data_IF_689733858052
#
_entry.id   IF_689733858052
#
_cell.length_a   1.000
_cell.length_b   1.000
_cell.length_c   1.000
_cell.angle_alpha   90.00
_cell.angle_beta   90.00
_cell.angle_gamma   90.00
#
_symmetry.space_group_name_H-M   'P 1'
#
loop_
_entity.id
_entity.type
_entity.pdbx_description
1 polymer ?
#
# COMPACT_ATOMS: atom_id res chain seq x y z
N UNK A 1 -69.04 -14.15 -21.82
CA UNK A 1 -67.41 -14.84 -20.95
C UNK A 1 -66.79 -14.35 -21.31
N UNK A 2 -65.07 -14.62 -20.53
CA UNK A 2 -63.84 -14.67 -21.10
C UNK A 2 -63.50 -13.37 -21.84
N UNK A 3 -62.78 -12.53 -20.36
CA UNK A 3 -61.60 -11.35 -21.00
C UNK A 3 -60.71 -11.11 -19.55
N UNK A 4 -60.31 -11.65 -19.28
CA UNK A 4 -59.41 -11.79 -18.04
C UNK A 4 -58.04 -12.06 -17.78
N UNK A 5 -57.65 -12.78 -18.52
CA UNK A 5 -56.84 -13.42 -18.18
C UNK A 5 -55.06 -13.50 -18.55
N UNK A 6 -55.17 -12.84 -19.79
CA UNK A 6 -53.80 -12.15 -20.78
C UNK A 6 -53.04 -11.12 -19.96
N UNK A 7 -53.10 -10.30 -18.64
CA UNK A 7 -52.54 -8.89 -18.72
C UNK A 7 -51.75 -9.58 -17.40
N UNK A 8 -51.49 -10.18 -16.97
CA UNK A 8 -50.39 -10.48 -16.06
C UNK A 8 -48.68 -10.90 -16.06
N UNK A 9 -48.72 -11.39 -17.15
CA UNK A 9 -47.53 -11.84 -18.03
C UNK A 9 -46.48 -10.54 -18.21
N UNK A 10 -46.66 -9.12 -17.97
CA UNK A 10 -45.83 -8.31 -18.51
C UNK A 10 -45.28 -6.86 -18.34
N UNK A 11 -45.23 -7.29 -16.37
CA UNK A 11 -44.80 -6.88 -15.48
C UNK A 11 -43.24 -6.93 -14.68
N UNK A 12 -43.29 -8.54 -14.75
CA UNK A 12 -41.80 -9.04 -14.14
C UNK A 12 -40.32 -8.91 -15.18
N UNK A 13 -40.17 -8.12 -16.19
CA UNK A 13 -39.61 -8.61 -17.15
C UNK A 13 -38.36 -7.07 -17.06
N UNK A 14 -38.59 -5.92 -15.98
CA UNK A 14 -37.42 -5.04 -16.22
C UNK A 14 -36.61 -4.64 -14.83
N UNK A 15 -36.68 -5.41 -13.78
CA UNK A 15 -35.92 -5.44 -12.93
C UNK A 15 -33.76 -5.78 -12.84
N UNK A 16 -33.95 -6.72 -14.35
CA UNK A 16 -32.63 -7.48 -14.25
C UNK A 16 -31.15 -6.32 -14.79
N UNK A 17 -31.52 -4.96 -14.82
CA UNK A 17 -30.41 -4.36 -15.46
C UNK A 17 -30.07 -2.96 -14.80
N UNK A 18 -29.39 -3.33 -13.29
CA UNK A 18 -29.10 -2.31 -12.66
C UNK A 18 -27.19 -3.11 -13.32
N UNK A 19 -26.91 -1.85 -14.23
CA UNK A 19 -25.55 -2.57 -14.68
C UNK A 19 -24.50 -1.81 -13.37
N UNK A 20 -23.87 -3.12 -12.66
CA UNK A 20 -22.55 -2.88 -11.86
C UNK A 20 -21.78 -2.48 -12.94
N UNK A 21 -21.66 -0.85 -12.27
CA UNK A 21 -20.87 -0.23 -12.39
C UNK A 21 -19.28 -0.68 -11.64
N UNK A 22 -18.88 -1.48 -12.30
CA UNK A 22 -17.60 -2.17 -11.77
C UNK A 22 -16.48 -0.97 -11.29
N UNK A 23 -16.58 -0.17 -10.75
CA UNK A 23 -15.43 0.57 -9.68
C UNK A 23 -14.59 -0.17 -10.22
N UNK A 24 -13.28 0.16 -11.17
CA UNK A 24 -12.01 -0.13 -11.10
C UNK A 24 -11.63 -0.06 -9.91
N UNK A 25 -11.30 -1.38 -9.48
CA UNK A 25 -10.19 -1.33 -8.16
C UNK A 25 -8.74 -0.66 -8.77
N UNK A 26 -8.65 0.78 -8.47
CA UNK A 26 -7.15 1.07 -8.96
C UNK A 26 -6.22 0.25 -7.98
N UNK A 27 -5.38 -0.29 -8.05
CA UNK A 27 -4.19 -0.92 -7.22
C UNK A 27 -3.57 0.12 -6.52
N UNK A 28 -3.49 -0.20 -5.58
CA UNK A 28 -2.27 0.94 -4.69
C UNK A 28 -1.20 0.03 -4.54
N UNK A 29 -0.43 0.99 -5.18
CA UNK A 29 0.89 1.37 -5.05
C UNK A 29 1.61 2.37 -4.78
N UNK A 30 3.50 1.63 -4.95
CA UNK A 30 3.99 2.54 -4.19
C UNK A 30 5.30 2.54 -5.35
N UNK A 31 5.85 3.48 -6.80
CA UNK A 31 6.93 3.23 -7.22
C UNK A 31 7.73 3.59 -6.38
N UNK A 32 9.49 3.81 -6.35
CA UNK A 32 10.33 4.65 -6.03
C UNK A 32 11.71 4.70 -6.36
N UNK A 33 12.10 5.62 -6.52
CA UNK A 33 13.81 5.93 -7.34
C UNK A 33 14.58 5.27 -6.34
N UNK A 34 15.89 4.68 -6.72
CA UNK A 34 17.12 4.44 -6.20
C UNK A 34 17.74 6.08 -5.23
N UNK A 35 18.22 5.40 -4.16
CA UNK A 35 18.65 6.52 -3.17
C UNK A 35 20.11 6.97 -3.76
N UNK A 36 20.55 8.36 -3.43
CA UNK A 36 22.13 9.25 -3.21
C UNK A 36 22.30 9.01 -1.80
N UNK A 37 23.37 8.84 -1.45
CA UNK A 37 24.11 8.51 0.14
C UNK A 37 25.56 9.09 0.04
N UNK A 38 25.99 9.95 0.40
CA UNK A 38 27.30 10.52 0.52
C UNK A 38 27.47 11.35 1.57
N UNK A 39 28.84 10.92 2.26
CA UNK A 39 29.60 11.27 3.69
C UNK A 39 28.45 10.43 4.51
N UNK A 40 27.84 9.53 4.14
CA UNK A 40 26.80 9.27 5.40
C UNK A 40 25.88 9.38 5.45
N UNK A 41 25.10 10.58 4.86
CA UNK A 41 24.17 11.18 4.88
C UNK A 41 23.22 10.75 3.73
N UNK A 42 22.20 10.49 3.46
CA UNK A 42 21.35 10.75 2.41
C UNK A 42 20.72 11.70 1.78
N UNK A 43 20.99 12.32 0.53
CA UNK A 43 21.05 13.36 -0.11
C UNK A 43 20.01 13.42 -0.81
N UNK A 44 19.09 12.40 -1.36
CA UNK A 44 18.36 12.44 -2.13
C UNK A 44 17.89 10.81 -2.38
N UNK A 45 16.48 10.45 -3.02
CA UNK A 45 16.09 9.02 -3.00
C UNK A 45 15.81 7.94 -2.14
N UNK A 46 15.88 6.74 -1.47
CA UNK A 46 15.28 5.79 -1.18
C UNK A 46 16.67 5.14 -0.45
N UNK A 47 16.66 5.18 0.99
CA UNK A 47 17.48 4.60 1.54
C UNK A 47 16.92 3.60 2.82
N UNK A 48 17.27 2.97 3.72
CA UNK A 48 17.12 2.60 4.63
C UNK A 48 18.53 3.04 6.19
N UNK A 49 18.40 2.68 6.90
CA UNK A 49 19.62 2.91 8.03
C UNK A 49 19.22 2.21 8.93
N UNK A 50 20.18 1.64 9.81
CA UNK A 50 20.26 0.59 10.91
C UNK A 50 20.36 1.82 11.87
N UNK A 51 20.67 2.31 13.08
CA UNK A 51 21.37 2.76 14.14
C UNK A 51 22.84 1.94 14.49
N UNK A 52 23.99 2.28 13.73
CA UNK A 52 25.44 1.42 14.12
C UNK A 52 25.25 0.60 15.32
N UNK A 53 25.20 -0.61 15.34
CA UNK A 53 25.97 -1.10 16.15
C UNK A 53 27.38 -0.31 16.84
N UNK A 54 27.71 -0.15 17.88
CA UNK A 54 28.71 0.33 18.60
C UNK A 54 30.19 0.23 18.09
N UNK A 55 30.52 0.76 17.13
CA UNK A 55 31.54 0.13 15.71
C UNK A 55 32.62 -0.18 16.34
N UNK A 56 32.94 0.46 17.51
CA UNK A 56 34.43 1.31 18.16
C UNK A 56 34.03 0.58 20.03
N UNK A 57 33.32 0.09 20.52
CA UNK A 57 32.87 -0.63 21.53
C UNK A 57 33.01 0.51 22.89
N UNK A 58 32.73 1.68 22.87
CA UNK A 58 32.53 2.56 23.82
C UNK A 58 31.50 2.67 24.13
N UNK A 59 30.29 2.06 23.86
CA UNK A 59 28.80 2.06 24.78
C UNK A 59 28.25 2.88 24.01
N UNK A 60 28.60 3.89 22.92
CA UNK A 60 27.79 4.87 22.17
C UNK A 60 27.49 4.04 20.87
N UNK A 61 25.97 4.57 20.89
CA UNK A 61 25.68 4.20 19.76
C UNK A 61 26.16 5.16 18.25
N UNK A 62 27.31 4.54 17.33
CA UNK A 62 27.44 5.37 16.29
C UNK A 62 26.56 6.09 15.35
N UNK A 63 27.15 7.03 14.80
CA UNK A 63 25.93 7.57 14.25
C UNK A 63 25.08 6.72 13.15
N UNK A 64 23.69 6.69 12.86
CA UNK A 64 22.75 6.46 11.92
C UNK A 64 24.46 5.98 10.91
N UNK A 65 24.10 4.23 10.30
CA UNK A 65 24.42 3.68 8.88
C UNK A 65 23.58 3.44 7.75
N UNK A 66 23.30 5.18 6.97
CA UNK A 66 22.39 5.23 5.93
C UNK A 66 22.85 3.80 4.96
N UNK A 67 21.74 3.50 4.35
CA UNK A 67 22.44 2.89 3.17
C UNK A 67 21.42 2.67 2.31
N UNK A 68 22.31 3.28 0.91
CA UNK A 68 20.97 3.90 -0.10
C UNK A 68 20.37 2.63 -0.84
N UNK A 69 19.18 2.60 -1.38
CA UNK A 69 18.88 1.27 -1.78
C UNK A 69 19.31 1.40 -3.38
N UNK A 70 20.11 0.47 -4.06
CA UNK A 70 21.17 0.38 -4.89
C UNK A 70 20.95 -1.22 -5.79
N UNK A 71 21.29 -1.03 -7.05
CA UNK A 71 21.10 -2.01 -7.65
C UNK A 71 22.00 -2.51 -7.11
N UNK A 72 21.40 -4.41 -6.75
CA UNK A 72 22.80 -5.85 -6.25
C UNK A 72 23.46 -5.48 -7.69
N UNK A 73 24.45 -5.43 -7.47
CA UNK A 73 25.69 -6.02 -8.71
C UNK A 73 26.27 -4.50 -9.55
N UNK A 74 25.87 -3.54 -9.26
CA UNK A 74 26.01 -1.89 -9.97
C UNK A 74 27.06 -1.42 -8.45
N UNK A 75 28.27 -1.59 -9.12
CA UNK A 75 29.37 -0.75 -8.85
C UNK A 75 29.30 1.08 -9.38
N UNK A 76 28.34 1.57 -9.05
CA UNK A 76 28.02 2.84 -9.70
C UNK A 76 26.71 3.38 -8.94
N UNK A 77 26.85 4.72 -9.43
CA UNK A 77 25.84 5.74 -9.32
C UNK A 77 24.10 4.89 -9.69
N UNK A 78 24.45 3.64 -10.28
CA UNK A 78 23.12 2.75 -10.41
C UNK A 78 21.56 2.89 -9.37
N UNK A 79 20.83 3.56 -9.32
CA UNK A 79 19.75 4.00 -8.43
C UNK A 79 18.83 2.54 -9.68
N UNK A 80 18.21 1.70 -8.99
CA UNK A 80 16.82 1.29 -9.74
C UNK A 80 15.69 2.14 -9.00
N UNK A 81 14.70 1.70 -9.62
CA UNK A 81 13.34 2.12 -8.61
C UNK A 81 13.10 0.67 -8.63
N UNK A 82 11.92 0.59 -7.59
CA UNK A 82 11.18 -0.94 -7.07
C UNK A 82 9.92 -0.28 -7.21
N UNK A 83 8.80 -1.41 -7.03
CA UNK A 83 7.24 -1.20 -6.88
C UNK A 83 6.72 -1.75 -6.28
N UNK A 84 6.46 -1.11 -4.45
CA UNK A 84 5.49 -1.75 -3.76
C UNK A 84 3.64 -2.02 -4.08
N UNK A 85 3.27 -3.13 -4.46
CA UNK A 85 2.08 -3.16 -4.59
C UNK A 85 1.57 -3.61 -3.13
N UNK A 86 0.43 -3.06 -2.89
CA UNK A 86 0.21 -2.68 -1.62
C UNK A 86 -1.01 -4.23 -1.38
N UNK A 87 -1.73 -4.54 -2.76
CA UNK A 87 -2.96 -5.03 -2.87
C UNK A 87 -3.00 -6.90 -2.83
N UNK A 88 -1.89 -7.09 -2.31
CA UNK A 88 -1.30 -8.14 -2.19
C UNK A 88 -1.82 -8.66 -1.16
N UNK A 89 -2.90 -9.87 -1.95
CA UNK A 89 -3.80 -10.72 -0.60
C UNK A 89 -3.21 -11.74 -0.41
N UNK A 90 -1.87 -12.15 -0.49
CA UNK A 90 -0.98 -12.94 0.11
C UNK A 90 0.42 -12.45 0.66
N UNK A 91 0.91 -13.17 1.81
CA UNK A 91 2.40 -12.58 2.11
C UNK A 91 4.01 -12.65 0.87
N UNK A 92 4.08 -11.56 0.80
CA UNK A 92 4.96 -11.18 0.14
C UNK A 92 6.35 -12.18 0.11
N UNK A 93 6.35 -13.67 0.69
CA UNK A 93 7.40 -14.62 0.64
C UNK A 93 8.59 -14.45 -0.07
N UNK A 94 9.92 -14.18 0.48
CA UNK A 94 11.22 -14.70 -0.17
C UNK A 94 11.92 -16.05 0.04
N UNK A 95 11.66 -16.36 -1.27
CA UNK A 95 11.84 -17.76 -1.42
C UNK A 95 13.76 -18.24 -0.78
N UNK A 96 14.01 -18.65 0.20
CA UNK A 96 15.36 -18.82 1.10
C UNK A 96 16.16 -17.44 1.64
N UNK A 97 16.33 -17.50 2.62
CA UNK A 97 17.41 -16.18 2.62
C UNK A 97 18.65 -16.49 2.37
N UNK A 98 19.33 -15.75 1.20
CA UNK A 98 20.20 -15.55 0.35
C UNK A 98 20.19 -16.23 -1.02
N UNK A 99 18.81 -16.19 -1.93
CA UNK A 99 18.68 -16.45 -3.11
C UNK A 99 18.09 -15.11 -3.93
N UNK A 100 19.10 -14.78 -4.25
CA UNK A 100 18.42 -13.18 -5.39
C UNK A 100 17.40 -13.05 -5.77
N UNK A 101 17.16 -12.48 -6.58
CA UNK A 101 15.64 -12.36 -6.82
C UNK A 101 14.51 -13.35 -6.69
N UNK A 102 14.31 -13.51 -5.44
CA UNK A 102 13.03 -13.98 -5.03
C UNK A 102 11.90 -12.73 -6.36
N UNK A 103 11.17 -12.78 -7.25
CA UNK A 103 10.78 -11.91 -7.85
C UNK A 103 9.33 -11.61 -6.75
N UNK A 104 9.20 -11.62 -5.08
CA UNK A 104 8.21 -11.85 -4.20
C UNK A 104 8.91 -11.15 -3.09
N UNK A 105 10.00 -10.24 -3.41
CA UNK A 105 10.69 -8.91 -1.82
C UNK A 105 9.79 -7.94 -2.63
N UNK A 106 9.46 -6.75 -1.16
CA UNK A 106 8.46 -5.57 -1.49
C UNK A 106 9.70 -4.52 -1.91
N UNK A 107 11.24 -4.68 -2.38
CA UNK A 107 11.97 -3.91 -2.91
C UNK A 107 13.14 -4.95 -3.67
N UNK A 108 13.97 -4.09 -4.39
CA UNK A 108 14.92 -5.21 -4.97
C UNK A 108 16.38 -5.31 -4.38
N UNK A 109 16.91 -6.17 -4.25
CA UNK A 109 18.14 -6.77 -3.14
C UNK A 109 18.97 -5.29 -3.11
N UNK A 110 19.66 -5.37 -1.98
CA UNK A 110 20.42 -4.30 -1.34
C UNK A 110 21.56 -4.87 -1.08
N UNK A 111 22.47 -4.00 -1.10
CA UNK A 111 24.05 -4.94 -0.05
C UNK A 111 24.12 -3.81 1.18
N UNK A 112 24.84 -4.46 2.24
CA UNK A 112 25.77 -3.86 3.44
C UNK A 112 26.60 -4.77 3.94
N UNK A 113 27.51 -4.38 4.12
CA UNK A 113 28.73 -5.36 4.38
C UNK A 113 29.18 -6.14 3.60
N UNK A 114 28.96 -6.16 2.20
CA UNK A 114 29.34 -7.11 1.78
C UNK A 114 28.03 -8.46 1.42
N UNK A 115 27.10 -8.31 2.56
CA UNK A 115 26.32 -8.98 2.21
C UNK A 115 24.81 -8.25 1.76
N UNK A 116 24.21 -9.58 0.98
CA UNK A 116 22.67 -9.19 0.61
C UNK A 116 22.11 -9.12 1.74
N UNK A 117 20.84 -8.24 1.03
CA UNK A 117 19.29 -8.09 1.74
C UNK A 117 18.33 -7.84 0.70
N UNK A 118 17.47 -7.95 1.66
CA UNK A 118 16.13 -7.26 0.94
C UNK A 118 14.87 -7.54 2.02
N UNK A 119 14.38 -6.73 1.71
CA UNK A 119 12.56 -6.04 2.42
C UNK A 119 11.68 -7.14 1.94
N UNK A 120 10.91 -7.59 2.97
CA UNK A 120 9.55 -8.92 2.61
C UNK A 120 8.59 -8.49 4.09
N UNK A 121 7.32 -9.43 3.85
CA UNK A 121 6.52 -9.32 4.76
C UNK A 121 6.09 -10.59 4.79
N UNK A 122 5.58 -11.17 6.24
CA UNK A 122 4.76 -12.49 5.92
C UNK A 122 3.49 -12.13 6.60
N UNK A 123 2.38 -10.96 6.18
CA UNK A 123 1.55 -10.41 6.26
C UNK A 123 1.00 -9.50 5.22
N UNK A 124 -0.47 -9.51 4.72
CA UNK A 124 -1.12 -8.73 3.04
C UNK A 124 -0.65 -7.64 4.61
N UNK A 125 0.27 -6.33 3.59
CA UNK A 125 0.38 -4.94 3.42
C UNK A 125 -1.26 -4.22 3.68
N UNK A 126 -1.64 -3.59 4.02
CA UNK A 126 -2.69 -2.59 3.70
C UNK A 126 -2.61 -1.13 4.32
N UNK A 127 -3.48 -0.75 3.77
CA UNK A 127 -2.64 1.24 3.19
C UNK A 127 -4.68 1.65 3.70
N UNK A 128 -4.31 2.66 4.56
CA UNK A 128 -5.61 3.51 5.04
C UNK A 128 -5.18 4.74 4.16
N UNK A 129 -6.29 5.04 3.17
CA UNK A 129 -6.51 6.91 3.16
C UNK A 129 -7.65 7.09 2.79
N UNK A 130 -7.68 7.86 3.18
CA UNK A 130 -9.30 8.55 2.95
C UNK A 130 -9.66 9.58 1.63
N UNK A 131 -8.56 9.29 0.65
CA UNK A 131 -9.15 9.99 -0.64
C UNK A 131 -8.49 11.38 -0.08
N UNK A 132 -8.32 12.06 0.55
CA UNK A 132 -8.55 13.37 0.71
C UNK A 132 -7.54 14.45 1.03
N UNK A 133 -7.02 13.79 2.30
CA UNK A 133 -5.73 13.71 3.31
C UNK A 133 -4.13 13.75 2.23
N UNK A 134 -3.37 14.67 2.30
CA UNK A 134 -1.89 14.45 1.85
C UNK A 134 -1.38 13.48 2.41
N UNK A 135 -1.73 12.32 3.53
CA UNK A 135 -1.08 11.16 4.23
C UNK A 135 -1.86 10.24 3.81
N UNK A 136 -1.65 9.44 4.01
CA UNK A 136 -2.39 7.55 3.95
C UNK A 136 -0.93 6.85 4.84
N UNK A 137 -1.74 5.69 5.47
CA UNK A 137 -1.29 4.56 6.30
C UNK A 137 -1.00 3.42 6.00
N UNK A 138 0.64 3.07 6.26
CA UNK A 138 0.27 1.68 5.73
C UNK A 138 1.21 0.74 6.85
N UNK A 139 0.02 -0.01 7.28
CA UNK A 139 -0.24 -1.60 7.98
C UNK A 139 1.24 -2.29 7.69
N UNK A 140 2.22 -2.17 8.29
CA UNK A 140 3.79 -2.78 8.12
C UNK A 140 3.90 -4.02 9.03
N UNK A 141 2.56 -4.76 9.61
CA UNK A 141 2.72 -5.77 10.81
C UNK A 141 3.12 -6.90 9.39
N UNK A 142 4.12 -8.22 10.37
CA UNK A 142 5.13 -8.94 9.41
C UNK A 142 6.45 -8.39 8.78
N UNK A 143 6.61 -6.98 8.78
CA UNK A 143 7.66 -6.65 8.02
C UNK A 143 8.87 -7.65 8.57
N UNK A 144 9.46 -8.12 7.69
CA UNK A 144 11.19 -8.21 7.54
C UNK A 144 11.88 -8.02 6.97
N UNK A 145 13.51 -8.38 7.17
CA UNK A 145 14.62 -7.91 6.32
C UNK A 145 15.37 -9.44 6.56
N UNK A 146 15.39 -10.09 5.51
CA UNK A 146 16.69 -10.87 4.73
C UNK A 146 17.92 -9.95 4.72
N UNK A 147 19.04 -10.65 5.74
CA UNK A 147 20.37 -10.27 5.59
C UNK A 147 21.15 -11.22 5.75
N UNK A 148 22.65 -11.53 5.28
CA UNK A 148 23.13 -12.31 5.54
C UNK A 148 22.84 -13.83 5.94
N UNK A 149 22.03 -14.23 4.94
CA UNK A 149 21.66 -15.50 5.18
C UNK A 149 20.62 -15.62 6.59
N UNK A 150 20.25 -14.63 7.26
CA UNK A 150 19.12 -14.43 8.23
C UNK A 150 17.84 -13.91 8.15
N UNK A 151 16.99 -14.13 8.64
CA UNK A 151 15.58 -13.22 8.65
C UNK A 151 15.56 -12.52 10.03
N UNK A 152 15.24 -10.81 9.87
CA UNK A 152 15.60 -9.99 11.18
C UNK A 152 14.11 -9.87 11.01
N UNK A 153 13.43 -10.21 12.34
CA UNK A 153 11.81 -9.40 12.16
C UNK A 153 11.82 -8.36 13.12
N UNK A 154 11.27 -7.64 11.97
CA UNK A 154 11.69 -6.07 12.56
C UNK A 154 9.95 -5.73 13.16
N UNK A 155 9.45 -6.41 13.78
CA UNK A 155 8.45 -7.06 14.87
C UNK A 155 6.87 -6.40 14.12
N UNK A 156 5.42 -6.55 15.45
CA UNK A 156 4.93 -5.67 14.73
C UNK A 156 5.42 -3.78 14.79
N UNK A 157 5.99 -3.60 13.85
CA UNK A 157 6.37 -1.98 13.76
C UNK A 157 5.32 -1.55 14.15
N UNK A 158 5.90 0.10 13.97
CA UNK A 158 4.66 1.23 13.48
C UNK A 158 4.10 0.97 12.09
N UNK A 159 3.09 1.57 11.88
CA UNK A 159 2.54 2.01 10.57
C UNK A 159 3.37 2.94 9.69
N UNK A 160 3.56 2.27 8.14
CA UNK A 160 4.51 3.29 7.71
C UNK A 160 3.42 4.38 7.37
N UNK A 161 3.86 5.56 6.95
CA UNK A 161 3.44 7.08 6.62
C UNK A 161 3.93 7.31 5.21
N UNK A 162 2.63 7.32 3.96
CA UNK A 162 3.33 7.70 3.05
C UNK A 162 2.90 9.53 2.97
N UNK A 163 3.49 10.30 2.64
CA UNK A 163 3.32 11.82 2.43
C UNK A 163 3.49 12.07 0.78
N UNK A 164 2.06 11.95 0.62
CA UNK A 164 1.89 12.54 -0.50
C UNK A 164 2.27 14.28 -1.11
N UNK A 165 2.63 14.18 -2.47
CA UNK A 165 3.53 15.70 -2.84
C UNK A 165 1.86 16.49 -3.24
N UNK A 166 1.15 15.26 -3.30
CA UNK A 166 -0.41 16.07 -3.69
C UNK A 166 -1.82 15.35 -3.67
N UNK A 167 -2.37 14.59 -4.80
CA UNK A 167 -3.71 13.85 -4.55
C UNK A 167 -3.39 12.49 -4.55
N UNK A 168 -2.61 12.07 -4.19
CA UNK A 168 -2.61 10.40 -4.25
C UNK A 168 -2.57 9.70 -5.67
N UNK A 169 -2.94 10.31 -6.43
CA UNK A 169 -3.49 9.64 -7.93
C UNK A 169 -1.93 9.89 -9.22
N UNK A 170 -0.96 9.49 -8.44
CA UNK A 170 0.46 9.00 -9.14
C UNK A 170 1.34 10.99 -10.14
N UNK A 171 2.37 10.90 -9.99
CA UNK A 171 3.36 11.92 -10.60
C UNK A 171 3.97 12.63 -9.49
N UNK A 172 3.27 12.39 -8.42
CA UNK A 172 4.13 13.51 -7.53
C UNK A 172 5.37 12.84 -6.66
N UNK A 173 6.06 13.36 -5.85
CA UNK A 173 7.44 13.31 -5.24
C UNK A 173 7.16 13.01 -3.88
N UNK A 174 6.30 11.78 -4.01
CA UNK A 174 5.77 11.53 -2.21
C UNK A 174 6.56 10.42 -1.58
N UNK A 175 6.77 10.45 -0.68
CA UNK A 175 7.72 9.37 0.30
C UNK A 175 6.97 8.19 1.07
N UNK A 176 7.83 7.33 1.39
CA UNK A 176 7.16 6.27 2.51
C UNK A 176 8.28 6.31 3.32
N UNK A 177 8.00 6.56 4.88
CA UNK A 177 8.67 6.70 5.91
C UNK A 177 7.95 5.74 7.12
N UNK A 178 8.97 5.26 7.32
CA UNK A 178 8.88 3.58 8.51
C UNK A 178 10.18 3.60 9.49
N UNK A 179 9.84 3.33 10.54
CA UNK A 179 11.14 3.20 11.87
C UNK A 179 10.26 1.63 12.66
N UNK A 180 11.10 1.00 13.16
CA UNK A 180 11.08 0.42 14.15
C UNK A 180 12.28 0.22 14.63
N UNK A 181 11.78 -0.70 16.06
CA UNK A 181 12.84 -1.31 17.17
C UNK A 181 13.32 -2.77 17.04
N UNK A 182 14.41 -3.37 16.53
CA UNK A 182 14.70 -4.70 16.26
C UNK A 182 14.24 -5.44 17.26
N UNK A 183 13.06 -5.98 17.99
CA UNK A 183 12.62 -7.11 19.12
C UNK A 183 13.40 -7.90 19.70
N UNK A 184 14.06 -9.00 18.43
CA UNK A 184 14.94 -9.96 19.32
C UNK A 184 15.85 -10.44 18.06
N UNK A 185 17.19 -11.40 18.62
CA UNK A 185 18.14 -11.55 17.62
C UNK A 185 19.25 -10.82 18.31
N UNK A 186 20.48 -11.05 16.68
CA UNK A 186 21.17 -10.23 17.19
C UNK A 186 21.67 -8.80 16.78
N UNK A 187 20.39 -8.25 16.81
CA UNK A 187 19.84 -6.98 16.64
C UNK A 187 19.33 -6.58 17.37
N UNK A 188 18.48 -7.05 18.35
CA UNK A 188 17.68 -6.70 19.19
C UNK A 188 18.19 -5.11 19.99
N UNK A 189 16.74 -4.55 19.75
CA UNK A 189 17.32 -2.64 20.08
C UNK A 189 17.55 -2.08 19.19
N UNK A 190 18.23 -2.67 18.20
CA UNK A 190 18.57 -1.88 17.16
C UNK A 190 17.31 -1.08 16.17
N UNK A 191 17.56 0.39 16.19
CA UNK A 191 16.52 1.11 15.34
C UNK A 191 16.63 1.00 14.06
N UNK A 192 15.83 0.66 13.44
CA UNK A 192 15.58 0.34 11.56
C UNK A 192 14.52 1.59 11.33
N UNK A 193 15.24 2.30 9.78
CA UNK A 193 14.58 3.72 9.43
C UNK A 193 14.52 2.87 7.93
N UNK A 194 13.59 2.91 7.04
CA UNK A 194 13.40 3.14 5.73
C UNK A 194 12.24 4.62 5.00
N UNK A 195 13.66 4.90 4.14
CA UNK A 195 12.94 5.83 3.61
C UNK A 195 12.38 5.43 1.83
N UNK A 196 11.32 5.56 1.55
CA UNK A 196 11.58 5.70 0.38
C UNK A 196 10.93 6.67 -0.67
N UNK A 197 10.95 7.24 -1.62
CA UNK A 197 11.39 8.50 -2.06
C UNK A 197 10.72 8.19 -4.22
N UNK A 198 9.53 8.18 -4.56
CA UNK A 198 8.93 8.30 -5.44
C UNK A 198 7.33 8.90 -5.59
N UNK A 199 6.59 7.70 -6.28
CA UNK A 199 5.01 8.07 -6.63
C UNK A 199 4.34 7.37 -6.19
N UNK A 200 3.11 7.52 -5.53
CA UNK A 200 2.21 6.53 -4.93
C UNK A 200 0.88 6.94 -6.17
N UNK A 201 0.29 5.12 -6.19
CA UNK A 201 -0.70 5.61 -6.65
C UNK A 201 -2.23 4.98 -5.81
N UNK A 202 -2.62 5.72 -4.97
CA UNK A 202 -3.65 5.14 -4.06
C UNK A 202 -5.45 5.02 -4.81
N UNK A 203 -5.94 4.02 -4.52
CA UNK A 203 -7.45 3.27 -4.73
C UNK A 203 -7.98 4.82 -4.01
N UNK A 204 -9.18 5.80 -4.58
CA UNK A 204 -9.72 7.11 -4.12
C UNK A 204 -10.94 5.67 -3.26
N UNK A 205 -11.30 5.85 -2.68
CA UNK A 205 -12.31 5.15 -2.25
C UNK A 205 -13.69 5.65 -2.52
N UNK A 206 -14.81 4.99 -2.65
CA UNK A 206 -15.82 5.92 -3.91
C UNK A 206 -16.79 6.41 -2.68
N UNK A 207 -17.08 7.78 -3.31
CA UNK A 207 -17.76 8.71 -1.97
C UNK A 207 -19.00 7.72 -2.06
N UNK A 208 -19.16 7.09 -0.73
CA UNK A 208 -20.57 6.71 -0.38
C UNK A 208 -21.52 7.57 -0.29
N UNK A 209 -22.42 7.64 -0.96
CA UNK A 209 -23.96 8.10 -1.08
C UNK A 209 -24.22 8.29 0.54
N UNK A 210 -24.65 10.03 0.70
CA UNK A 210 -25.09 10.09 1.82
C UNK A 210 -26.13 9.17 1.98
N UNK A 211 -27.07 9.27 3.60
CA UNK A 211 -28.09 8.56 3.24
C UNK A 211 -29.27 8.90 3.04
N UNK A 212 -28.62 10.48 3.26
CA UNK A 212 -29.89 11.46 2.17
C UNK A 212 -30.50 11.47 0.94
N UNK A 213 -28.77 11.11 0.31
CA UNK A 213 -28.87 10.24 -1.34
C UNK A 213 -30.15 9.39 -1.24
N UNK A 214 -29.65 8.58 -0.93
CA UNK A 214 -30.29 7.15 -0.83
C UNK A 214 -31.65 7.28 -0.33
N UNK A 215 -32.23 8.23 0.38
CA UNK A 215 -33.19 8.74 0.94
C UNK A 215 -34.35 9.37 -0.36
N UNK A 216 -33.54 10.62 -0.89
CA UNK A 216 -34.01 10.77 -1.99
C UNK A 216 -34.54 10.33 -2.74
N UNK A 217 -33.66 9.52 -3.34
CA UNK A 217 -33.95 8.29 -4.44
C UNK A 217 -35.26 7.23 -4.23
N UNK A 218 -35.09 7.25 -2.83
CA UNK A 218 -35.98 6.19 -2.26
C UNK A 218 -37.69 6.90 -2.11
N UNK A 219 -37.57 8.46 -2.03
CA UNK A 219 -38.28 9.51 -1.83
C UNK A 219 -39.11 9.24 -3.63
N UNK A 220 -38.18 9.48 -4.63
CA UNK A 220 -38.90 9.58 -5.67
C UNK A 220 -39.10 8.23 -5.94
N UNK A 221 -38.16 7.49 -5.48
CA UNK A 221 -39.14 5.76 -6.45
C UNK A 221 -40.75 5.60 -5.39
N UNK A 222 -41.04 6.06 -4.27
CA UNK A 222 -42.18 6.69 -3.66
C UNK A 222 -43.10 7.07 -4.32
N UNK A 223 -42.49 8.71 -4.81
CA UNK A 223 -43.48 9.37 -5.60
C UNK A 223 -44.24 8.84 -6.72
N UNK A 224 -43.21 8.24 -7.64
CA UNK A 224 -43.13 7.60 -9.06
C UNK A 224 -43.89 6.34 -8.62
N UNK A 225 -44.39 5.27 -7.76
CA UNK A 225 -44.69 4.24 -7.08
C UNK A 225 -46.09 4.71 -6.98
N UNK A 226 -46.56 5.72 -6.09
CA UNK A 226 -47.67 6.29 -5.68
C UNK A 226 -48.51 6.92 -6.64
N UNK A 227 -47.85 7.39 -8.03
CA UNK A 227 -48.23 8.47 -8.82
C UNK A 227 -48.98 6.76 -10.06
N UNK A 228 -47.87 6.03 -10.24
CA UNK A 228 -48.99 5.17 -10.81
C UNK A 228 -49.97 4.56 -10.35
N UNK A 229 -49.92 4.55 -8.96
CA UNK A 229 -51.12 3.68 -8.28
C UNK A 229 -52.49 4.56 -8.70
N UNK A 230 -52.09 6.20 -8.36
CA UNK A 230 -53.16 6.72 -8.80
C UNK A 230 -54.45 6.20 -9.84
N UNK A 231 -53.20 6.75 -10.98
CA UNK A 231 -53.25 6.32 -12.55
C UNK A 231 -54.08 5.42 -12.58
N UNK A 232 -53.55 3.94 -12.05
CA UNK A 232 -54.21 2.58 -12.00
C UNK A 232 -55.92 2.54 -11.63
N UNK A 233 -56.11 3.78 -10.23
CA UNK A 233 -57.16 3.91 -9.59
C UNK A 233 -58.61 4.44 -10.46
N UNK A 234 -57.96 5.70 -11.27
CA UNK A 234 -58.94 6.45 -12.19
C UNK A 234 -59.54 5.79 -13.15
N UNK A 235 -59.37 4.44 -13.86
CA UNK A 235 -59.86 3.69 -14.59
C UNK A 235 -60.41 2.42 -14.16
#
# INVERSE_FOLDING_TARGET
>A
MTFTKTLFALAIGSVGIMGSMSAHAVANTFSFNGGTVAGGVPTGGSWFSMLATDTNSDGIADTNVYTAMRAAGTTGTDLSPGTLNFDVAEPITVGAPGGHNSGNSIDRDWSFFNAWGAHFTDQALEVTWDGVSNTATVHMAGWQVAWNGGVIDMGAGADAIINLGGDGLGGNNDTLDYSAIVPSGGFAGVQYGLHLQGNATLAVPAPIPEASTYGMMLAGLGLVGFAVRRRKQAI
#
